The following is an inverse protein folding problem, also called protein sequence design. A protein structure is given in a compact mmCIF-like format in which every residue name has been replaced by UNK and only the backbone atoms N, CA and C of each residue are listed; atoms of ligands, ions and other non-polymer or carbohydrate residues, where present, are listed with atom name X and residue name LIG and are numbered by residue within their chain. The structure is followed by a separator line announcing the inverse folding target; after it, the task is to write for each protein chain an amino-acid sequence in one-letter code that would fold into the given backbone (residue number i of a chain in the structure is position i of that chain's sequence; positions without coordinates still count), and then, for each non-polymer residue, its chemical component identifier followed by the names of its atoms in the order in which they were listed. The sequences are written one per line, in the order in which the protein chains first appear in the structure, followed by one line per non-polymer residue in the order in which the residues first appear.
data_IF_168347383033
#
_entry.id   IF_168347383033
#
_cell.length_a   1.000
_cell.length_b   1.000
_cell.length_c   1.000
_cell.angle_alpha   90.00
_cell.angle_beta   90.00
_cell.angle_gamma   90.00
#
_symmetry.space_group_name_H-M   'P 1'
#
loop_
_entity.id
_entity.type
_entity.pdbx_description
1 polymer ?
#
# COMPACT_ATOMS: atom_id res chain seq x y z
N UNK A 1 -33.33 -19.45 12.43
CA UNK A 1 -32.95 -18.10 12.85
C UNK A 1 -32.25 -17.39 12.00
N UNK A 2 -31.98 -15.95 11.97
CA UNK A 2 -31.26 -15.01 11.62
C UNK A 2 -29.72 -15.46 11.46
N UNK A 3 -29.10 -16.12 12.44
CA UNK A 3 -28.16 -16.66 12.75
C UNK A 3 -27.45 -17.67 11.55
N UNK A 4 -28.86 -18.86 11.53
CA UNK A 4 -28.47 -20.32 10.87
C UNK A 4 -28.42 -19.32 8.96
N UNK A 5 -29.19 -18.37 8.90
CA UNK A 5 -29.23 -17.59 7.00
C UNK A 5 -27.85 -17.07 7.35
N UNK A 6 -27.38 -16.67 8.10
CA UNK A 6 -26.27 -15.87 7.79
C UNK A 6 -24.63 -16.73 7.77
N UNK A 7 -24.78 -17.74 8.49
CA UNK A 7 -24.09 -18.55 8.69
C UNK A 7 -23.79 -19.50 7.39
N UNK A 8 -24.83 -20.06 6.41
CA UNK A 8 -25.08 -20.33 5.55
C UNK A 8 -24.73 -19.84 4.21
N UNK A 9 -25.26 -18.19 4.70
CA UNK A 9 -24.61 -17.22 3.82
C UNK A 9 -23.14 -17.00 3.77
N UNK A 10 -22.67 -17.49 4.41
CA UNK A 10 -20.76 -17.17 4.66
C UNK A 10 -20.42 -18.53 4.00
N UNK A 11 -20.68 -19.62 4.21
CA UNK A 11 -20.41 -21.26 3.59
C UNK A 11 -20.72 -20.67 2.16
N UNK A 12 -21.70 -20.31 1.71
CA UNK A 12 -21.39 -20.40 0.03
C UNK A 12 -20.81 -19.40 -0.46
N UNK A 13 -20.31 -18.28 0.69
CA UNK A 13 -19.27 -17.30 0.31
C UNK A 13 -18.10 -17.82 0.33
N UNK A 14 -17.62 -18.89 1.03
CA UNK A 14 -16.64 -19.42 0.90
C UNK A 14 -16.21 -20.45 0.10
N UNK A 15 -17.41 -21.17 -0.05
CA UNK A 15 -17.57 -22.35 -1.14
C UNK A 15 -17.20 -21.76 -2.25
N UNK A 16 -17.74 -20.39 -3.25
CA UNK A 16 -17.77 -19.84 -4.47
C UNK A 16 -16.55 -18.98 -4.45
N UNK A 17 -15.83 -18.98 -3.53
CA UNK A 17 -14.20 -18.50 -3.48
C UNK A 17 -13.63 -18.58 -4.07
N UNK A 18 -13.13 -20.13 -4.12
CA UNK A 18 -12.11 -20.76 -5.07
C UNK A 18 -12.59 -20.67 -6.45
N UNK A 19 -13.75 -20.82 -6.57
CA UNK A 19 -14.64 -20.72 -8.43
C UNK A 19 -14.21 -19.37 -9.07
N UNK A 20 -14.28 -18.46 -7.88
CA UNK A 20 -13.93 -16.83 -8.14
C UNK A 20 -12.36 -16.68 -8.58
N UNK A 21 -11.94 -17.03 -7.71
CA UNK A 21 -10.05 -17.24 -7.87
C UNK A 21 -9.58 -17.97 -9.44
N UNK A 22 -10.33 -18.62 -9.42
CA UNK A 22 -10.06 -19.26 -10.31
C UNK A 22 -10.24 -19.35 -11.92
N UNK A 23 -11.78 -18.79 -12.02
CA UNK A 23 -12.85 -17.47 -12.82
C UNK A 23 -11.34 -16.69 -13.44
N UNK A 24 -10.53 -16.36 -12.64
CA UNK A 24 -9.99 -14.56 -12.45
C UNK A 24 -8.32 -15.43 -12.92
N UNK A 25 -7.94 -16.20 -12.59
CA UNK A 25 -6.88 -16.67 -12.44
C UNK A 25 -5.89 -15.72 -11.13
N UNK A 26 -6.48 -16.14 -10.04
CA UNK A 26 -5.95 -15.65 -9.53
C UNK A 26 -6.01 -16.54 -8.17
N UNK A 27 -4.79 -16.71 -7.35
CA UNK A 27 -4.16 -17.91 -6.50
C UNK A 27 -5.03 -17.50 -5.13
N UNK A 28 -4.92 -18.01 -3.69
CA UNK A 28 -5.50 -17.99 -2.98
C UNK A 28 -4.54 -16.93 -1.72
N UNK A 29 -3.55 -16.61 -2.24
CA UNK A 29 -2.44 -15.99 -1.10
C UNK A 29 -1.76 -14.91 -2.86
N UNK A 30 -1.71 -14.07 -2.63
CA UNK A 30 -0.67 -12.76 -2.67
C UNK A 30 -0.26 -12.00 -1.85
N UNK A 31 1.67 -12.25 -2.94
CA UNK A 31 2.32 -11.09 -2.27
C UNK A 31 2.41 -9.82 -2.35
N UNK A 32 3.04 -9.11 -1.14
CA UNK A 32 3.21 -7.68 -0.99
C UNK A 32 3.93 -7.25 -2.50
N UNK A 33 5.02 -7.81 -3.02
CA UNK A 33 5.60 -7.89 -4.22
C UNK A 33 4.90 -7.90 -5.45
N UNK A 34 3.89 -8.76 -5.55
CA UNK A 34 2.78 -9.29 -6.53
C UNK A 34 1.58 -8.28 -6.47
N UNK A 35 1.61 -8.22 -5.45
CA UNK A 35 0.42 -7.10 -5.36
C UNK A 35 0.92 -5.72 -5.59
N UNK A 36 2.27 -5.14 -5.75
CA UNK A 36 2.14 -3.32 -5.98
C UNK A 36 3.72 -3.03 -6.60
N UNK A 37 4.48 -4.11 -7.04
CA UNK A 37 5.65 -4.30 -7.66
C UNK A 37 5.78 -3.04 -9.20
N UNK A 38 4.08 -3.18 -9.41
CA UNK A 38 4.22 -2.27 -10.47
C UNK A 38 3.57 -0.57 -10.48
N UNK A 39 4.14 -0.41 -9.19
CA UNK A 39 3.77 0.84 -8.72
C UNK A 39 4.90 1.33 -7.86
N UNK A 40 6.40 0.89 -8.32
CA UNK A 40 7.38 1.18 -8.09
C UNK A 40 7.88 2.70 -8.36
N UNK A 41 8.62 3.81 -7.72
CA UNK A 41 8.93 5.07 -7.85
C UNK A 41 10.02 4.58 -9.10
N UNK A 42 10.41 3.54 -9.37
CA UNK A 42 11.55 2.93 -9.99
C UNK A 42 10.90 2.98 -11.32
N UNK A 43 9.47 2.60 -11.62
CA UNK A 43 9.06 2.90 -13.13
C UNK A 43 8.69 3.47 -13.74
N UNK A 44 9.15 4.94 -13.10
CA UNK A 44 8.72 5.96 -13.64
C UNK A 44 8.14 7.10 -12.49
N UNK A 45 8.20 8.20 -12.91
CA UNK A 45 8.14 9.12 -11.83
C UNK A 45 7.71 10.21 -13.24
N UNK A 46 5.82 10.65 -13.13
CA UNK A 46 5.78 11.92 -13.37
C UNK A 46 5.30 13.47 -12.06
N UNK A 47 5.57 14.57 -12.99
CA UNK A 47 5.18 15.44 -11.91
C UNK A 47 3.78 16.01 -12.67
N UNK A 48 2.54 16.00 -12.12
CA UNK A 48 1.37 16.39 -12.27
C UNK A 48 1.39 18.31 -12.46
N UNK A 49 0.52 18.61 -13.18
CA UNK A 49 0.20 19.88 -13.55
C UNK A 49 -0.13 20.60 -12.22
N UNK A 50 -1.28 20.27 -11.33
CA UNK A 50 -1.83 20.91 -10.75
C UNK A 50 -1.13 20.99 -9.17
N UNK A 51 -0.01 19.43 -9.11
CA UNK A 51 0.45 19.25 -7.72
C UNK A 51 2.50 19.42 -7.96
N UNK A 52 2.93 20.72 -8.60
CA UNK A 52 3.81 20.29 -9.24
C UNK A 52 5.22 19.94 -8.38
N UNK A 53 5.36 20.24 -7.06
CA UNK A 53 6.03 20.03 -6.07
C UNK A 53 5.98 18.67 -5.27
N UNK A 54 5.60 17.42 -6.08
CA UNK A 54 5.23 16.18 -5.60
C UNK A 54 5.13 15.30 -6.65
N UNK A 55 6.04 14.25 -6.37
CA UNK A 55 6.13 12.86 -7.53
C UNK A 55 4.67 12.41 -7.41
N UNK A 56 4.43 11.55 -8.78
CA UNK A 56 3.72 10.33 -8.83
C UNK A 56 4.37 9.59 -9.63
N UNK A 57 3.88 8.49 -9.10
CA UNK A 57 4.00 7.54 -10.15
C UNK A 57 3.42 7.19 -11.24
N UNK A 58 4.36 6.19 -12.18
CA UNK A 58 3.20 5.98 -13.19
C UNK A 58 3.02 4.44 -12.94
N UNK A 59 2.08 3.94 -14.38
CA UNK A 59 1.76 2.84 -14.11
C UNK A 59 3.07 2.08 -14.96
N UNK A 60 3.40 0.74 -14.97
CA UNK A 60 4.24 0.38 -15.97
C UNK A 60 3.53 -0.16 -16.81
N UNK A 61 3.63 -0.19 -18.14
CA UNK A 61 2.93 -0.42 -19.28
C UNK A 61 2.57 -2.25 -19.21
N UNK A 62 3.26 -3.05 -18.68
CA UNK A 62 2.78 -4.29 -18.80
C UNK A 62 2.83 -4.57 -17.30
N UNK A 63 1.58 -5.42 -17.04
CA UNK A 63 1.21 -5.64 -14.89
C UNK A 63 2.15 -6.94 -15.46
N UNK A 64 2.74 -7.16 -14.22
CA UNK A 64 3.32 -8.61 -14.01
C UNK A 64 2.61 -10.17 -13.57
N UNK A 65 1.70 -9.37 -12.57
CA UNK A 65 0.75 -11.17 -11.62
C UNK A 65 -0.40 -10.99 -12.11
N UNK A 66 -1.24 -11.58 -12.15
CA UNK A 66 -2.91 -11.69 -12.23
C UNK A 66 -3.39 -10.81 -11.49
N UNK A 67 -2.71 -10.61 -10.45
CA UNK A 67 -3.45 -9.83 -9.54
C UNK A 67 -3.29 -8.33 -10.09
N UNK A 68 -2.06 -7.78 -10.50
CA UNK A 68 -1.98 -6.36 -10.72
C UNK A 68 -2.69 -6.77 -11.99
N UNK A 69 -3.01 -7.40 -12.90
CA UNK A 69 -3.98 -7.42 -14.26
C UNK A 69 -5.04 -7.32 -13.94
N UNK A 70 -6.19 -7.90 -12.42
CA UNK A 70 -7.17 -7.28 -12.09
C UNK A 70 -7.52 -6.47 -11.65
N UNK A 71 -6.90 -5.75 -10.78
CA UNK A 71 -6.70 -4.69 -10.46
C UNK A 71 -6.77 -3.44 -11.36
N UNK A 72 -6.01 -3.57 -12.12
CA UNK A 72 -6.28 -2.94 -13.48
C UNK A 72 -7.09 -2.64 -14.09
N UNK A 73 -8.26 -4.09 -14.39
CA UNK A 73 -9.38 -4.79 -15.44
C UNK A 73 -10.16 -3.66 -15.83
N UNK A 74 -10.32 -2.39 -15.06
CA UNK A 74 -11.57 -1.40 -15.32
C UNK A 74 -11.17 -0.12 -15.55
N UNK A 75 -9.78 -0.10 -15.73
CA UNK A 75 -8.75 1.20 -15.46
C UNK A 75 -9.31 1.86 -17.24
N UNK A 76 -9.49 2.95 -17.15
CA UNK A 76 -9.22 3.64 -18.36
C UNK A 76 -8.45 4.91 -17.95
N UNK A 77 -7.42 4.99 -18.64
CA UNK A 77 -6.29 5.42 -18.11
C UNK A 77 -6.46 6.98 -18.75
N UNK A 78 -7.17 7.50 -17.80
CA UNK A 78 -7.48 9.30 -18.16
C UNK A 78 -6.49 10.21 -17.36
N UNK A 79 -5.86 9.82 -16.89
CA UNK A 79 -4.39 10.52 -16.25
C UNK A 79 -3.04 10.19 -16.67
N UNK A 80 -2.31 11.09 -15.92
CA UNK A 80 -0.65 10.49 -16.50
C UNK A 80 0.07 9.69 -15.41
N UNK A 81 -1.08 9.29 -14.22
CA UNK A 81 -0.30 8.76 -12.89
C UNK A 81 -2.16 8.09 -12.34
N UNK A 82 -1.67 6.68 -11.59
CA UNK A 82 -2.58 6.43 -11.34
C UNK A 82 -3.81 7.58 -9.95
N UNK A 83 -4.42 7.22 -9.98
CA UNK A 83 -5.15 7.96 -8.86
C UNK A 83 -4.75 7.46 -7.44
N UNK A 84 -4.34 8.81 -6.78
CA UNK A 84 -4.08 8.54 -5.34
C UNK A 84 -2.72 8.11 -5.36
N UNK A 85 -1.75 8.11 -6.31
CA UNK A 85 -0.48 7.35 -6.54
C UNK A 85 0.68 8.60 -6.11
N UNK A 86 0.17 9.06 -5.11
CA UNK A 86 1.46 10.48 -4.85
C UNK A 86 2.73 9.89 -3.89
N UNK A 87 4.25 10.23 -4.10
CA UNK A 87 4.59 9.92 -3.33
C UNK A 87 5.07 10.87 -2.08
N UNK A 88 5.23 10.40 -0.84
CA UNK A 88 5.63 11.12 0.17
C UNK A 88 7.06 11.67 0.02
N UNK A 89 7.49 13.26 0.37
CA UNK A 89 8.60 14.11 0.21
C UNK A 89 9.15 14.16 1.42
N UNK A 90 9.65 13.09 1.22
CA UNK A 90 10.99 12.75 2.82
C UNK A 90 12.03 14.21 2.45
N UNK A 91 12.69 14.35 3.64
CA UNK A 91 14.01 14.72 3.44
C UNK A 91 15.20 13.20 3.61
N UNK A 92 16.23 13.76 3.66
CA UNK A 92 17.33 12.92 3.11
C UNK A 92 17.52 12.52 4.03
N UNK A 93 17.73 12.77 5.21
CA UNK A 93 17.47 12.18 6.82
C UNK A 93 16.41 10.91 6.83
N UNK A 94 15.51 11.37 6.57
CA UNK A 94 14.22 10.40 6.50
C UNK A 94 14.78 9.15 5.61
N UNK A 95 14.97 8.91 4.72
CA UNK A 95 14.99 8.21 3.52
C UNK A 95 16.25 7.85 4.00
N UNK A 96 17.51 7.90 4.73
CA UNK A 96 18.94 7.58 4.98
C UNK A 96 18.54 6.64 5.94
N UNK A 97 17.40 7.07 7.42
CA UNK A 97 16.99 6.64 8.32
C UNK A 97 16.04 4.97 7.30
N UNK A 98 15.07 5.02 6.88
CA UNK A 98 14.66 4.37 6.62
C UNK A 98 15.22 3.19 5.59
N UNK A 99 16.56 3.79 4.20
CA UNK A 99 17.04 2.72 4.41
C UNK A 99 17.76 1.82 4.91
N UNK A 100 18.42 2.58 6.01
CA UNK A 100 19.68 1.58 6.85
C UNK A 100 18.43 0.49 7.84
N UNK A 101 17.16 1.32 8.00
CA UNK A 101 16.08 0.28 8.76
C UNK A 101 16.19 -1.05 7.87
N UNK A 102 15.66 -0.63 6.44
CA UNK A 102 15.38 -2.02 5.68
C UNK A 102 16.84 -3.14 5.46
N UNK A 103 18.12 -2.29 5.27
CA UNK A 103 18.95 -2.94 5.52
C UNK A 103 19.51 -3.78 6.88
N UNK A 104 18.81 -3.02 7.83
CA UNK A 104 19.20 -3.99 9.70
C UNK A 104 18.09 -4.85 9.52
N UNK A 105 16.89 -4.83 8.82
CA UNK A 105 15.45 -5.52 8.88
C UNK A 105 15.44 -6.49 8.22
N UNK A 106 16.81 -6.91 7.38
CA UNK A 106 16.47 -7.53 6.17
C UNK A 106 15.60 -9.14 5.91
N UNK A 107 16.00 -9.24 7.68
CA UNK A 107 15.61 -10.78 7.92
C UNK A 107 14.44 -11.22 8.77
N UNK A 108 14.29 -10.04 9.84
CA UNK A 108 12.49 -9.49 10.29
C UNK A 108 11.89 -8.59 9.36
N UNK A 109 11.63 -8.38 8.32
CA UNK A 109 10.99 -7.80 8.01
C UNK A 109 9.23 -8.03 8.45
N UNK A 110 7.95 -7.52 8.09
CA UNK A 110 6.71 -7.64 8.67
C UNK A 110 6.66 -7.63 10.12
N UNK A 111 7.24 -7.50 10.64
CA UNK A 111 7.57 -6.88 12.43
C UNK A 111 7.72 -5.83 12.84
N UNK A 112 7.34 -4.70 13.92
CA UNK A 112 7.73 -3.99 14.71
C UNK A 112 9.32 -3.68 14.87
N UNK A 113 10.24 -3.02 14.76
CA UNK A 113 11.53 -2.87 15.43
C UNK A 113 11.56 -3.06 16.33
N UNK A 114 12.60 -3.82 16.98
CA UNK A 114 13.22 -3.69 18.10
C UNK A 114 13.58 -2.12 19.13
N UNK A 115 13.39 -2.46 20.34
CA UNK A 115 13.17 -1.31 21.25
C UNK A 115 14.60 -0.57 21.05
N UNK A 116 15.68 -1.54 20.90
CA UNK A 116 16.97 -1.54 21.06
C UNK A 116 17.32 -0.51 19.45
N UNK A 117 17.02 -0.96 18.38
CA UNK A 117 17.19 -0.19 16.99
C UNK A 117 16.59 1.17 17.27
N UNK A 118 15.58 1.16 17.90
CA UNK A 118 14.60 2.29 18.09
C UNK A 118 15.18 3.57 18.99
N UNK A 119 16.01 2.83 19.88
CA UNK A 119 16.92 3.90 20.73
C UNK A 119 18.02 4.45 19.91
N UNK A 120 18.73 3.52 19.12
CA UNK A 120 19.95 3.62 18.37
C UNK A 120 19.25 4.90 17.45
N UNK A 121 18.19 4.82 16.86
CA UNK A 121 18.06 5.37 15.86
C UNK A 121 17.25 6.82 16.37
N UNK A 122 16.69 6.92 17.59
CA UNK A 122 16.12 7.79 18.05
C UNK A 122 14.59 7.89 17.44
N UNK A 123 14.02 6.57 17.68
CA UNK A 123 12.93 6.28 16.98
C UNK A 123 11.29 6.73 17.87
N UNK A 124 10.50 7.85 18.50
CA UNK A 124 10.14 7.78 19.66
C UNK A 124 8.18 7.25 18.95
N UNK A 125 8.41 6.10 17.71
CA UNK A 125 7.21 6.13 17.40
C UNK A 125 7.23 4.64 17.89
N UNK A 126 5.80 4.47 18.17
CA UNK A 126 5.79 2.95 18.80
C UNK A 126 5.60 1.59 18.16
N UNK A 127 4.74 2.20 16.56
CA UNK A 127 4.93 0.84 15.47
C UNK A 127 5.78 1.86 14.18
N UNK A 128 6.81 0.83 13.78
CA UNK A 128 7.25 1.20 12.52
C UNK A 128 7.69 -0.05 12.18
N UNK A 129 7.42 -0.79 10.33
CA UNK A 129 7.30 -1.77 10.25
C UNK A 129 7.79 -1.96 8.67
N UNK A 130 9.18 -2.17 8.66
CA UNK A 130 9.67 -2.52 7.66
C UNK A 130 9.30 -3.48 6.72
N UNK A 131 8.52 -3.47 5.86
CA UNK A 131 7.69 -4.36 4.95
C UNK A 131 8.29 -5.32 3.92
N UNK A 132 8.01 -6.71 3.97
CA UNK A 132 9.05 -7.88 3.08
C UNK A 132 7.96 -8.22 1.99
N UNK A 133 8.17 -8.23 0.62
CA UNK A 133 7.43 -8.23 -0.80
C UNK A 133 7.07 -9.71 -0.72
N UNK A 134 8.00 -10.09 -0.25
CA UNK A 134 7.56 -12.34 -0.20
C UNK A 134 6.57 -12.47 0.62
N UNK A 135 6.36 -11.30 1.60
CA UNK A 135 5.22 -11.89 2.47
C UNK A 135 3.95 -11.37 2.27
N UNK A 136 2.34 -11.46 2.97
CA UNK A 136 1.70 -11.20 2.75
C UNK A 136 1.76 -9.77 3.91
N UNK A 137 0.99 -8.73 3.02
CA UNK A 137 0.81 -7.56 4.01
C UNK A 137 0.30 -7.69 5.55
N UNK A 138 0.72 -7.02 6.51
CA UNK A 138 0.05 -7.25 7.99
C UNK A 138 -0.95 -6.48 7.79
N UNK A 139 -1.48 -6.19 9.13
CA UNK A 139 -3.27 -5.26 9.22
C UNK A 139 -2.20 -4.32 9.38
N UNK A 140 -3.28 -3.66 8.47
CA UNK A 140 -3.16 -2.25 7.68
C UNK A 140 -3.81 -1.20 9.00
N UNK A 141 -2.54 -0.81 9.46
CA UNK A 141 -3.12 0.70 10.59
C UNK A 141 -3.37 1.69 9.91
N UNK A 142 -3.87 2.62 10.53
CA UNK A 142 -4.37 4.08 10.32
C UNK A 142 -3.40 5.09 9.79
N UNK A 143 -2.41 4.88 10.30
CA UNK A 143 -1.41 5.74 10.29
C UNK A 143 -0.39 5.04 8.99
N UNK A 144 -0.14 6.07 8.25
CA UNK A 144 0.50 6.03 6.79
C UNK A 144 2.27 5.66 7.45
N UNK A 145 2.59 6.26 8.13
CA UNK A 145 4.12 6.02 8.18
C UNK A 145 3.83 5.07 9.47
N UNK A 146 3.29 4.22 10.04
CA UNK A 146 3.60 2.86 10.59
C UNK A 146 4.40 2.01 9.75
N UNK A 147 4.26 2.12 8.22
CA UNK A 147 4.64 0.95 7.12
C UNK A 147 6.17 2.08 6.30
N UNK A 148 7.31 1.23 6.66
CA UNK A 148 8.25 1.30 5.28
C UNK A 148 7.97 0.78 4.19
N UNK A 149 8.20 0.83 3.23
CA UNK A 149 8.21 0.17 1.60
C UNK A 149 8.71 -0.80 1.76
N UNK A 150 8.72 -2.20 1.27
CA UNK A 150 9.30 -3.13 1.19
C UNK A 150 10.62 -3.31 0.36
N UNK A 151 11.26 -2.58 -0.57
CA UNK A 151 12.51 -2.38 -1.16
C UNK A 151 12.59 -0.77 -1.80
N UNK A 152 11.61 0.64 -1.31
CA UNK A 152 12.25 1.64 -1.16
C UNK A 152 11.93 2.09 0.24
N UNK A 153 12.97 3.24 0.44
CA UNK A 153 13.03 4.11 1.63
C UNK A 153 11.83 5.03 1.48
N UNK A 154 11.07 4.76 1.57
CA UNK A 154 9.99 5.93 1.86
C UNK A 154 8.34 5.06 2.33
N UNK A 155 7.40 5.60 2.72
CA UNK A 155 5.91 5.31 3.22
C UNK A 155 5.51 4.79 1.87
N UNK A 156 4.27 4.16 2.27
CA UNK A 156 3.70 3.70 0.62
C UNK A 156 2.77 4.67 0.73
N UNK A 157 2.30 4.68 -0.80
CA UNK A 157 1.14 5.99 -1.32
C UNK A 157 -0.22 4.87 -0.41
N UNK A 158 -1.52 6.22 -1.01
CA UNK A 158 -2.38 5.35 -0.69
C UNK A 158 -3.12 4.86 -2.15
N UNK A 159 -2.36 4.73 -3.23
CA UNK A 159 -3.01 4.01 -4.08
C UNK A 159 -2.20 2.08 -3.77
N UNK A 160 -1.13 2.40 -2.97
CA UNK A 160 -0.23 1.04 -2.46
C UNK A 160 -1.29 0.43 -1.55
N UNK A 161 -1.79 1.07 -0.51
CA UNK A 161 -2.39 0.70 0.67
C UNK A 161 -3.77 0.07 -0.16
N UNK A 162 -4.74 0.75 -0.77
CA UNK A 162 -5.33 0.26 -1.70
C UNK A 162 -5.47 -0.54 -2.67
N UNK A 163 -4.52 -1.62 -3.12
CA UNK A 163 -4.23 -2.48 -3.52
C UNK A 163 -4.19 -3.62 -2.88
N UNK A 164 -3.32 -3.35 -2.12
CA UNK A 164 -2.97 -3.61 -0.56
C UNK A 164 -4.55 -4.47 -0.27
N UNK A 165 -5.60 -3.54 -0.05
CA UNK A 165 -6.92 -4.08 0.12
C UNK A 165 -7.92 -4.23 -0.53
N UNK A 166 -7.20 -4.74 -1.40
CA UNK A 166 -7.91 -4.90 -2.69
C UNK A 166 -8.90 -4.03 -3.13
N UNK A 167 -8.67 -2.90 -3.51
CA UNK A 167 -9.68 -1.84 -3.72
C UNK A 167 -8.78 -1.76 -5.28
N UNK A 168 -9.83 -1.95 -6.25
CA UNK A 168 -9.49 -1.60 -7.63
C UNK A 168 -8.83 -0.30 -8.04
N UNK A 169 -8.29 0.01 -9.21
CA UNK A 169 -7.54 1.45 -9.48
C UNK A 169 -8.43 1.89 -10.27
N UNK A 170 -9.80 1.80 -10.48
CA UNK A 170 -10.70 2.60 -10.71
C UNK A 170 -11.34 3.34 -9.61
N UNK A 171 -11.42 2.69 -8.62
CA UNK A 171 -11.36 3.55 -7.60
C UNK A 171 -11.16 4.51 -6.56
N UNK A 172 -11.64 5.98 -6.75
CA UNK A 172 -11.26 7.26 -6.60
C UNK A 172 -11.36 7.35 -5.03
N UNK A 173 -9.67 8.15 -4.51
CA UNK A 173 -10.34 8.38 -3.25
C UNK A 173 -10.10 10.01 -3.39
N UNK A 174 -10.92 10.30 -2.45
CA UNK A 174 -11.01 11.49 -2.66
C UNK A 174 -10.44 12.75 -1.07
N UNK A 175 -10.24 14.29 -1.14
CA UNK A 175 -9.67 14.62 0.01
C UNK A 175 -8.01 14.89 0.14
N UNK A 176 -7.69 15.36 1.15
CA UNK A 176 -6.19 15.48 1.18
C UNK A 176 -5.25 14.39 1.45
N UNK A 177 -4.00 14.36 1.11
CA UNK A 177 -2.89 13.65 0.65
C UNK A 177 -2.25 13.49 2.16
N UNK A 178 -2.47 14.69 3.01
CA UNK A 178 -1.24 14.68 4.68
C UNK A 178 -2.75 14.23 5.41
N UNK A 179 -2.03 13.67 6.27
CA UNK A 179 -2.21 12.44 7.68
C UNK A 179 -1.47 13.72 8.66
N UNK A 180 -0.68 14.81 8.72
CA UNK A 180 -0.13 15.36 9.96
C UNK A 180 -0.40 16.37 10.23
N UNK A 181 -0.19 17.22 11.53
CA UNK A 181 -0.21 18.27 11.89
C UNK A 181 -1.90 18.67 12.53
N UNK A 182 -1.97 19.92 12.86
CA UNK A 182 -3.34 20.64 12.83
C UNK A 182 -4.42 20.58 12.01
N UNK A 183 -4.40 19.93 10.36
CA UNK A 183 -4.91 19.74 9.73
C UNK A 183 -5.98 18.18 9.92
N UNK A 184 -5.23 17.28 10.66
CA UNK A 184 -5.64 15.86 10.95
C UNK A 184 -7.27 15.93 10.81
N UNK A 185 -7.90 16.40 11.75
CA UNK A 185 -9.09 16.34 12.16
C UNK A 185 -9.77 17.27 11.38
N UNK A 186 -9.67 17.45 10.42
CA UNK A 186 -10.60 19.15 9.51
C UNK A 186 -11.06 18.38 8.70
N UNK A 187 -10.17 17.57 8.01
CA UNK A 187 -11.02 16.69 6.42
C UNK A 187 -10.36 15.55 6.86
N UNK A 188 -11.29 14.71 5.61
CA UNK A 188 -10.71 13.40 5.55
C UNK A 188 -9.84 12.86 4.59
N UNK A 189 -8.87 12.84 5.36
CA UNK A 189 -7.08 12.50 4.36
C UNK A 189 -7.55 10.93 3.69
N UNK A 190 -7.09 10.92 2.54
CA UNK A 190 -7.37 9.70 1.69
C UNK A 190 -7.00 8.22 2.54
N UNK A 191 -5.63 8.55 3.35
CA UNK A 191 -5.50 7.28 3.85
C UNK A 191 -6.10 7.01 4.89
N UNK A 192 -7.38 7.10 5.47
CA UNK A 192 -7.96 7.23 6.15
C UNK A 192 -9.56 6.50 6.08
N UNK A 193 -9.46 6.73 4.54
CA UNK A 193 -11.10 6.48 3.89
C UNK A 193 -11.28 4.23 3.85
#
# INVERSE_FOLDING_TARGET
SAKCKAELFFTQLQNARFDFLKAKGLRTGTTLSEAISDLLMSKGIVIDNEYTHFRFGKYNSIPLTAYQKFMRSNVNIKGPHPDSHRFANHNNNIIQRFQLLLDLTKKRRCSNIDNEIKRHFHINKHTIIPLDGNQKAPTITTLPDDYIHYCEPRILTVREYARIQSFPDDFIFKGKYTTGGKLRTKETPRYTQ
#
